data_IF_587459553671
#
_entry.id   IF_587459553671
#
_cell.length_a   1.000
_cell.length_b   1.000
_cell.length_c   1.000
_cell.angle_alpha   90.00
_cell.angle_beta   90.00
_cell.angle_gamma   90.00
#
_symmetry.space_group_name_H-M   'P 1'
#
loop_
_entity.id
_entity.type
_entity.pdbx_description
1 polymer ?
#
# COMPACT_ATOMS: atom_id res chain seq x y z
N UNK A 1 -11.27 -9.07 -6.50
CA UNK A 1 -11.33 -8.49 -4.79
C UNK A 1 -11.92 -7.09 -5.57
N UNK A 2 -12.61 -6.53 -5.37
CA UNK A 2 -12.76 -4.83 -5.87
C UNK A 2 -11.43 -4.02 -4.76
N UNK A 3 -11.60 -4.70 -3.95
CA UNK A 3 -10.62 -3.45 -3.03
C UNK A 3 -9.08 -4.16 -3.27
N UNK A 4 -8.46 -5.23 -3.61
CA UNK A 4 -7.59 -5.37 -3.82
C UNK A 4 -6.92 -5.00 -5.39
N UNK A 5 -8.32 -5.03 -6.25
CA UNK A 5 -8.09 -4.16 -7.78
C UNK A 5 -7.70 -2.71 -7.34
N UNK A 6 -8.64 -1.76 -6.53
CA UNK A 6 -8.53 -0.38 -6.44
C UNK A 6 -7.17 -0.11 -5.56
N UNK A 7 -6.61 -1.16 -4.70
CA UNK A 7 -5.29 -0.77 -3.48
C UNK A 7 -4.12 -1.57 -4.51
N UNK A 8 -4.00 -2.12 -6.14
CA UNK A 8 -2.95 -2.58 -5.98
C UNK A 8 -2.37 -2.20 -7.35
N UNK A 9 -3.45 -1.01 -7.82
CA UNK A 9 -2.87 -0.28 -9.20
C UNK A 9 -2.58 1.34 -8.86
N UNK A 10 -1.81 2.04 -9.91
CA UNK A 10 -1.78 3.47 -9.97
C UNK A 10 -0.74 4.04 -8.92
N UNK A 11 0.06 3.37 -8.91
CA UNK A 11 1.49 3.77 -7.38
C UNK A 11 2.23 4.93 -7.80
N UNK A 12 2.56 5.74 -7.59
CA UNK A 12 3.59 6.55 -8.07
C UNK A 12 4.66 6.57 -7.17
N UNK A 13 5.71 5.43 -7.28
CA UNK A 13 6.17 5.11 -6.41
C UNK A 13 7.39 4.91 -7.04
N UNK A 14 9.17 4.78 -6.19
CA UNK A 14 10.01 4.20 -7.00
C UNK A 14 10.37 2.59 -6.78
N UNK A 15 10.95 1.89 -7.42
CA UNK A 15 10.97 0.53 -7.43
C UNK A 15 12.09 0.55 -6.41
N UNK A 16 12.77 0.90 -6.65
CA UNK A 16 14.38 1.12 -5.72
C UNK A 16 14.01 1.14 -4.29
N UNK A 17 12.73 1.81 -3.74
CA UNK A 17 12.64 1.60 -2.62
C UNK A 17 11.14 0.68 -2.20
N UNK A 18 10.43 0.58 -3.01
CA UNK A 18 9.18 -0.15 -2.67
C UNK A 18 9.99 -2.11 -2.68
N UNK A 19 10.89 -2.09 -3.62
CA UNK A 19 11.42 -3.78 -3.15
C UNK A 19 11.75 -3.69 -1.88
N UNK A 20 12.02 -2.87 -0.82
CA UNK A 20 12.17 -3.26 0.64
C UNK A 20 11.14 -3.31 1.38
N UNK A 21 9.97 -2.86 0.37
CA UNK A 21 8.04 -3.05 1.51
C UNK A 21 7.92 -4.69 1.16
N UNK A 22 7.83 -5.50 2.03
CA UNK A 22 7.30 -6.74 1.97
C UNK A 22 5.57 -6.55 1.87
N UNK A 23 4.67 -5.70 2.43
CA UNK A 23 3.30 -5.97 2.79
C UNK A 23 3.14 -4.25 2.43
N UNK A 24 1.84 -4.04 1.88
CA UNK A 24 0.61 -2.87 1.44
C UNK A 24 -0.19 -3.02 2.50
N UNK A 25 -0.57 -1.62 3.12
CA UNK A 25 -1.52 -1.66 3.43
C UNK A 25 -2.26 -0.89 2.95
N UNK A 26 -3.88 -1.42 2.97
CA UNK A 26 -5.00 -0.97 2.02
C UNK A 26 -5.88 0.31 3.42
N UNK A 27 -5.52 1.80 3.11
CA UNK A 27 -6.28 1.90 4.26
C UNK A 27 -7.21 3.14 3.39
N UNK A 28 -8.55 3.30 4.48
CA UNK A 28 -9.56 3.86 3.94
C UNK A 28 -9.94 4.47 5.30
N UNK A 29 -10.23 5.95 5.05
CA UNK A 29 -10.79 6.87 6.20
C UNK A 29 -9.88 6.89 7.70
N UNK A 30 -8.87 6.88 7.10
CA UNK A 30 -7.66 6.61 8.67
C UNK A 30 -7.49 4.95 9.11
N UNK A 31 -8.40 4.07 8.39
CA UNK A 31 -8.34 2.76 8.72
C UNK A 31 -8.07 1.88 7.63
N UNK A 32 -7.26 0.83 8.93
CA UNK A 32 -6.81 -0.29 7.71
C UNK A 32 -7.59 -1.01 7.35
N UNK A 33 -8.02 -1.11 6.33
CA UNK A 33 -9.19 -2.11 5.95
C UNK A 33 -8.90 -3.87 5.65
N UNK A 34 -7.42 -3.85 4.67
CA UNK A 34 -6.51 -4.98 4.11
C UNK A 34 -5.32 -4.97 4.30
N UNK A 35 -4.36 -6.21 4.58
CA UNK A 35 -3.18 -6.20 3.96
C UNK A 35 -2.94 -6.94 2.94
N UNK A 36 -1.54 -7.03 2.42
CA UNK A 36 -1.37 -7.42 1.01
C UNK A 36 0.25 -7.70 1.45
N UNK A 37 0.21 -9.21 0.98
CA UNK A 37 1.96 -9.17 0.76
C UNK A 37 1.94 -9.29 -0.84
N UNK A 38 3.31 -8.30 -0.49
CA UNK A 38 3.72 -8.18 -2.57
C UNK A 38 5.29 -9.14 -2.44
N UNK A 39 4.57 -9.72 -3.68
CA UNK A 39 5.44 -10.85 -4.37
C UNK A 39 6.69 -9.88 -5.32
N UNK A 40 5.62 -9.12 -6.39
CA UNK A 40 6.76 -8.53 -7.27
C UNK A 40 6.01 -6.71 -7.76
N UNK A 41 7.01 -6.16 -8.14
CA UNK A 41 6.07 -4.68 -8.18
C UNK A 41 6.42 -4.70 -10.01
N UNK A 42 5.38 -4.20 -10.98
CA UNK A 42 5.37 -4.20 -12.36
C UNK A 42 5.10 -2.87 -12.98
N UNK A 43 5.59 -2.37 -14.39
CA UNK A 43 5.13 -1.11 -14.70
C UNK A 43 3.84 -1.38 -15.04
N UNK A 44 2.75 -0.20 -15.11
CA UNK A 44 1.71 -0.27 -15.71
C UNK A 44 1.63 0.36 -17.53
N UNK A 45 1.82 -1.00 -18.11
CA UNK A 45 1.68 -0.43 -19.71
C UNK A 45 0.92 0.54 -19.77
N UNK A 46 1.51 1.97 -20.54
CA UNK A 46 1.05 3.18 -20.95
C UNK A 46 0.61 4.06 -19.91
N UNK A 47 1.71 3.76 -18.50
CA UNK A 47 1.70 4.79 -17.69
C UNK A 47 2.83 5.09 -17.07
N UNK A 48 3.49 6.00 -16.19
CA UNK A 48 4.65 6.19 -15.57
C UNK A 48 3.83 5.65 -13.89
N UNK A 49 2.91 5.10 -13.56
CA UNK A 49 2.42 4.34 -12.42
C UNK A 49 2.74 3.23 -12.54
N UNK A 50 2.66 2.37 -11.05
CA UNK A 50 3.37 1.10 -11.17
C UNK A 50 2.56 -0.01 -10.72
N UNK A 51 1.89 -0.58 -10.51
CA UNK A 51 1.42 -1.65 -9.62
C UNK A 51 1.72 -2.90 -8.91
N UNK A 52 1.38 -3.15 -7.85
CA UNK A 52 2.13 -4.41 -7.25
C UNK A 52 1.19 -5.96 -7.68
N UNK A 53 1.92 -6.80 -7.62
CA UNK A 53 1.32 -8.14 -7.76
C UNK A 53 1.47 -8.75 -5.95
N UNK A 54 0.87 -9.38 -5.62
CA UNK A 54 0.90 -9.62 -4.41
C UNK A 54 -0.32 -10.50 -3.93
N UNK A 55 -0.77 -10.91 -2.85
CA UNK A 55 -1.77 -11.82 -2.41
C UNK A 55 -2.40 -10.97 -0.86
N UNK A 56 -2.98 -11.59 -0.32
CA UNK A 56 -3.72 -11.25 1.02
C UNK A 56 -2.82 -11.55 1.65
N UNK A 57 -2.39 -10.59 2.80
CA UNK A 57 -1.42 -11.48 3.89
C UNK A 57 -1.89 -12.30 4.69
N UNK A 58 -0.76 -13.22 5.42
CA UNK A 58 -1.01 -14.31 6.67
C UNK A 58 -2.22 -13.44 7.78
N UNK A 59 -3.17 -14.43 8.25
CA UNK A 59 -4.01 -13.61 8.80
C UNK A 59 -3.40 -13.15 10.12
N UNK A 60 -2.19 -13.82 10.44
CA UNK A 60 -1.34 -13.21 11.65
C UNK A 60 -0.79 -12.38 11.36
N UNK A 61 -0.46 -11.32 10.53
CA UNK A 61 -0.21 -10.46 10.33
C UNK A 61 -1.27 -9.74 9.59
N UNK A 62 -2.19 -10.10 9.04
CA UNK A 62 -3.37 -8.79 8.84
C UNK A 62 -4.16 -8.63 9.95
N UNK A 63 -4.37 -9.25 10.83
CA UNK A 63 -5.30 -9.20 11.94
C UNK A 63 -4.51 -8.12 12.85
N UNK A 64 -2.69 -8.62 12.75
CA UNK A 64 -2.33 -6.69 13.83
C UNK A 64 -2.32 -5.59 13.01
N UNK A 65 -3.06 -5.66 12.03
CA UNK A 65 -3.25 -3.95 10.97
C UNK A 65 -4.26 -3.57 11.22
N UNK A 66 -5.27 -4.52 10.40
CA UNK A 66 -6.53 -4.51 10.11
C UNK A 66 -7.90 -3.78 11.19
N UNK A 67 -9.02 -2.67 11.12
CA UNK A 67 -8.93 -2.28 11.88
C UNK A 67 -8.21 -0.98 12.78
N UNK A 68 -6.84 -0.86 12.32
CA UNK A 68 -6.25 -0.02 13.16
C UNK A 68 -6.19 1.22 12.33
N UNK A 69 -6.39 2.24 13.47
CA UNK A 69 -6.06 3.68 12.88
C UNK A 69 -4.52 4.07 12.44
N UNK A 70 -4.44 4.51 11.43
CA UNK A 70 -3.10 4.66 11.25
C UNK A 70 -2.50 6.15 11.68
N UNK A 71 -1.36 6.47 12.38
CA UNK A 71 -0.88 7.27 13.24
C UNK A 71 -0.94 8.75 12.38
N UNK A 72 -1.33 10.37 13.09
CA UNK A 72 -1.61 10.78 12.48
C UNK A 72 -0.53 11.28 11.62
N UNK A 73 0.67 11.09 11.54
CA UNK A 73 2.10 11.34 11.03
C UNK A 73 1.46 10.96 9.03
N UNK A 74 0.38 10.20 9.39
CA UNK A 74 0.16 9.14 7.53
C UNK A 74 -1.33 10.27 7.41
N UNK A 75 -2.12 10.63 7.85
CA UNK A 75 -3.17 11.41 7.86
C UNK A 75 -3.17 13.27 7.52
N UNK A 76 -1.52 13.59 7.62
CA UNK A 76 -2.04 15.50 7.31
C UNK A 76 -2.33 16.11 6.28
N UNK A 77 -2.86 16.81 6.19
CA UNK A 77 -3.48 17.67 5.42
C UNK A 77 -2.73 18.31 4.34
N UNK A 78 -2.87 17.83 3.21
CA UNK A 78 -2.16 17.96 1.74
C UNK A 78 -0.90 17.38 1.54
N UNK A 79 -0.95 15.87 1.98
CA UNK A 79 -0.59 14.77 1.29
C UNK A 79 -1.14 14.26 0.09
N UNK A 80 -0.67 14.65 -0.99
CA UNK A 80 -1.06 14.69 -2.44
C UNK A 80 -1.13 13.20 -2.95
N UNK A 81 0.46 12.92 -2.57
CA UNK A 81 0.12 11.68 -3.25
C UNK A 81 -0.68 10.47 -1.96
N UNK A 82 -0.98 9.38 -2.98
CA UNK A 82 -1.85 8.65 -2.15
C UNK A 82 -1.29 7.58 -1.74
N UNK A 83 0.56 7.35 -1.72
CA UNK A 83 1.11 6.64 -1.42
C UNK A 83 1.97 6.85 -0.14
N UNK A 84 2.20 6.36 1.02
CA UNK A 84 2.76 6.31 2.42
C UNK A 84 4.04 4.97 2.35
N UNK A 85 4.94 5.70 2.91
CA UNK A 85 6.18 4.74 3.35
C UNK A 85 6.01 4.71 4.73
N UNK A 86 6.53 3.79 5.28
CA UNK A 86 6.87 3.78 6.59
C UNK A 86 8.14 3.84 7.69
N UNK A 87 9.18 3.78 6.56
CA UNK A 87 10.26 4.58 6.66
C UNK A 87 10.53 5.73 5.94
N UNK A 88 10.90 7.06 7.15
CA UNK A 88 11.12 8.09 6.15
C UNK A 88 12.78 7.83 6.16
N UNK A 89 13.13 7.95 4.66
CA UNK A 89 14.70 8.56 4.89
C UNK A 89 14.92 9.47 5.71
#
# INVERSE_FOLDING_TARGET
DPVYEATRQSWVVDFNRVKNYKYVLSVANTVVKKVYEVESWQLTPNSNRKHFIGKEAPKEVSEIFINKRIPDKFTGKGMANPVLYSHKQ
#
